data_IF_933208544939
#
_entry.id   IF_933208544939
#
_cell.length_a   1.000
_cell.length_b   1.000
_cell.length_c   1.000
_cell.angle_alpha   90.00
_cell.angle_beta   90.00
_cell.angle_gamma   90.00
#
_symmetry.space_group_name_H-M   'P 1'
#
loop_
_entity.id
_entity.type
_entity.pdbx_description
1 polymer ?
#
# COMPACT_ATOMS: atom_id res chain seq x y z
N UNK A 1 14.72 -83.40 -3.05
CA UNK A 1 14.21 -83.09 -1.97
C UNK A 1 15.22 -82.25 -1.24
N UNK A 2 15.12 -80.58 -0.37
CA UNK A 2 15.89 -80.20 0.08
C UNK A 2 17.41 -80.02 0.79
N UNK A 3 17.65 -78.78 0.39
CA UNK A 3 17.86 -77.54 0.80
C UNK A 3 19.07 -76.90 0.70
N UNK A 4 19.33 -75.85 0.16
CA UNK A 4 20.47 -74.94 0.05
C UNK A 4 20.38 -73.71 1.03
N UNK A 5 21.61 -73.90 1.55
CA UNK A 5 21.79 -72.89 3.19
C UNK A 5 21.94 -71.67 2.63
N UNK A 6 21.22 -70.92 3.54
CA UNK A 6 21.29 -69.26 3.05
C UNK A 6 22.49 -68.73 3.31
N UNK A 7 23.25 -67.74 2.68
CA UNK A 7 24.34 -66.53 3.07
C UNK A 7 23.68 -65.44 3.27
N UNK A 8 23.72 -65.02 4.87
CA UNK A 8 23.91 -63.95 5.08
C UNK A 8 25.22 -62.91 4.76
N UNK A 9 24.78 -62.18 4.21
CA UNK A 9 25.83 -60.70 4.01
C UNK A 9 24.60 -59.59 3.85
N UNK A 10 24.99 -58.71 4.98
CA UNK A 10 24.07 -57.39 5.50
C UNK A 10 25.58 -56.50 4.39
N UNK A 11 25.40 -55.78 3.39
CA UNK A 11 26.05 -54.67 2.38
C UNK A 11 25.33 -53.62 2.92
N UNK A 12 25.66 -52.42 3.70
CA UNK A 12 25.29 -51.45 4.16
C UNK A 12 25.15 -50.16 2.58
N UNK A 13 23.75 -49.59 2.62
CA UNK A 13 23.78 -48.85 1.63
C UNK A 13 23.33 -47.27 2.25
N UNK A 14 24.57 -46.73 1.93
CA UNK A 14 25.10 -45.45 2.66
C UNK A 14 24.12 -44.19 1.42
N UNK A 15 23.21 -44.20 1.31
CA UNK A 15 22.45 -42.94 1.39
C UNK A 15 22.97 -41.36 1.31
N UNK A 16 23.34 -40.98 0.67
CA UNK A 16 24.54 -39.37 0.69
C UNK A 16 23.26 -38.44 0.61
N UNK A 17 22.64 -37.64 1.15
CA UNK A 17 21.79 -36.97 1.01
C UNK A 17 22.37 -35.62 0.61
N UNK A 18 22.11 -35.60 -0.77
CA UNK A 18 22.62 -34.17 -1.35
C UNK A 18 21.39 -32.75 -1.18
N UNK A 19 21.86 -31.79 -0.17
CA UNK A 19 21.14 -30.78 -0.32
C UNK A 19 20.81 -29.56 -1.15
N UNK A 20 19.94 -29.43 -1.94
CA UNK A 20 20.26 -28.56 -2.72
C UNK A 20 19.53 -26.91 -2.50
N UNK A 21 20.38 -26.03 -2.79
CA UNK A 21 20.15 -24.70 -2.31
C UNK A 21 18.89 -24.52 -2.17
N UNK A 22 18.25 -23.56 -1.48
CA UNK A 22 17.04 -22.96 -1.46
C UNK A 22 17.14 -21.46 -2.24
N UNK A 23 16.59 -21.09 -3.10
CA UNK A 23 16.49 -19.96 -3.56
C UNK A 23 15.13 -19.47 -3.28
N UNK A 24 15.70 -18.07 -2.44
CA UNK A 24 14.59 -17.14 -1.76
C UNK A 24 13.56 -17.00 -2.97
N UNK A 25 12.79 -16.80 -3.01
CA UNK A 25 11.97 -15.88 -3.99
C UNK A 25 11.63 -14.19 -3.63
N UNK A 26 11.82 -13.73 -4.19
CA UNK A 26 11.18 -11.88 -3.34
C UNK A 26 9.76 -12.36 -3.59
N UNK A 27 9.04 -11.35 -2.01
CA UNK A 27 7.46 -12.07 -1.76
C UNK A 27 7.08 -10.94 -2.52
N UNK A 28 6.26 -10.92 -3.55
CA UNK A 28 5.36 -9.73 -3.85
C UNK A 28 5.15 -8.85 -2.73
N UNK A 29 5.36 -7.56 -2.91
CA UNK A 29 4.51 -6.68 -1.52
C UNK A 29 3.27 -6.59 -2.20
N UNK A 30 2.28 -7.59 -1.74
CA UNK A 30 1.26 -7.52 -1.56
C UNK A 30 0.54 -6.11 -0.97
N UNK A 31 -0.55 -5.46 -2.05
CA UNK A 31 -1.25 -4.59 -1.27
C UNK A 31 -1.35 -4.66 0.49
N UNK A 32 -0.88 -4.28 1.38
CA UNK A 32 -1.77 -4.56 2.58
C UNK A 32 -2.94 -4.68 3.03
N UNK A 33 -3.63 -4.20 1.97
CA UNK A 33 -4.74 -3.70 2.53
C UNK A 33 -6.24 -4.21 1.40
N UNK A 34 -6.99 -5.01 1.60
CA UNK A 34 -8.04 -5.37 0.38
C UNK A 34 -8.48 -3.66 -0.12
N UNK A 35 -9.06 -4.06 -1.29
CA UNK A 35 -9.49 -3.02 -1.66
C UNK A 35 -11.01 -2.45 -1.10
N UNK A 36 -11.04 -1.41 -1.15
CA UNK A 36 -12.36 -0.85 -0.58
C UNK A 36 -13.48 0.23 -1.12
N UNK A 37 -14.14 -0.66 -1.32
CA UNK A 37 -15.12 -0.60 -2.15
C UNK A 37 -16.48 0.68 -1.53
N UNK A 38 -16.49 1.95 -2.16
CA UNK A 38 -16.99 2.76 -1.44
C UNK A 38 -18.42 3.70 -2.45
N UNK A 39 -19.66 3.51 -2.19
CA UNK A 39 -20.88 4.06 -2.11
C UNK A 39 -21.13 5.72 -1.41
N UNK A 40 -22.09 6.80 -1.55
CA UNK A 40 -22.37 7.27 -1.02
C UNK A 40 -23.54 6.59 0.14
N UNK A 41 -23.38 7.43 1.62
CA UNK A 41 -23.89 6.84 2.68
C UNK A 41 -22.68 5.88 3.17
N UNK A 42 -21.87 5.50 3.43
CA UNK A 42 -21.12 3.85 3.29
C UNK A 42 -20.94 3.87 4.85
N UNK A 43 -21.07 3.43 5.87
CA UNK A 43 -21.01 2.90 6.94
C UNK A 43 -19.58 1.36 7.62
N UNK A 44 -19.02 2.36 8.54
CA UNK A 44 -19.07 3.16 9.40
C UNK A 44 -18.34 4.49 8.39
N UNK A 45 -19.08 5.88 8.79
CA UNK A 45 -17.82 6.77 8.39
C UNK A 45 -17.91 7.68 9.72
N UNK A 46 -16.83 8.27 9.36
CA UNK A 46 -15.58 8.16 8.82
C UNK A 46 -15.21 6.37 8.37
N UNK A 47 -14.29 5.77 7.44
CA UNK A 47 -13.88 4.65 7.14
C UNK A 47 -12.54 4.86 7.29
N UNK A 48 -12.43 3.67 8.07
CA UNK A 48 -10.71 4.16 8.98
C UNK A 48 -9.95 3.10 7.98
N UNK A 49 -8.30 3.26 7.67
CA UNK A 49 -7.68 2.64 7.31
C UNK A 49 -6.29 3.14 7.53
N UNK A 50 -5.40 2.25 7.97
CA UNK A 50 -4.11 2.19 8.77
C UNK A 50 -3.02 1.53 7.96
N UNK A 51 -2.11 2.20 8.21
CA UNK A 51 -0.46 2.05 7.37
C UNK A 51 0.89 2.50 7.90
N UNK A 52 1.80 2.34 7.43
CA UNK A 52 3.23 2.91 7.66
C UNK A 52 3.93 3.74 6.69
N UNK A 53 3.72 5.59 6.27
CA UNK A 53 3.75 6.01 5.49
C UNK A 53 5.20 5.98 4.53
N UNK A 54 5.42 6.63 3.98
CA UNK A 54 7.03 7.15 3.54
C UNK A 54 7.69 6.14 1.99
N UNK A 55 8.60 5.89 1.89
CA UNK A 55 9.21 5.72 0.68
C UNK A 55 10.07 6.21 0.33
N UNK A 56 11.31 5.69 -0.77
CA UNK A 56 12.31 6.64 -1.46
C UNK A 56 12.03 7.00 -2.44
N UNK A 57 11.23 7.36 -3.22
CA UNK A 57 10.47 7.99 -4.67
C UNK A 57 10.20 9.29 -4.35
N UNK A 58 11.11 10.74 -4.51
CA UNK A 58 10.38 12.02 -4.56
C UNK A 58 9.26 11.88 -5.54
N UNK A 59 8.01 12.40 -4.85
CA UNK A 59 6.73 12.48 -5.47
C UNK A 59 6.44 13.17 -6.69
N UNK A 60 6.97 14.42 -6.61
CA UNK A 60 6.95 14.97 -7.86
C UNK A 60 7.28 14.12 -9.21
N UNK A 61 8.29 13.88 -9.32
CA UNK A 61 9.51 13.07 -10.13
C UNK A 61 8.62 12.09 -10.31
N UNK A 62 8.35 11.27 -9.56
CA UNK A 62 7.55 9.78 -9.61
C UNK A 62 6.49 10.21 -10.43
N UNK A 63 5.72 11.07 -9.95
CA UNK A 63 4.59 11.47 -10.97
C UNK A 63 4.65 12.36 -12.10
N UNK A 64 5.64 13.03 -12.23
CA UNK A 64 5.63 14.06 -13.52
C UNK A 64 5.00 15.22 -13.37
N UNK A 65 4.60 15.36 -12.01
CA UNK A 65 3.57 16.58 -11.30
C UNK A 65 4.22 17.27 -9.99
N UNK A 66 4.68 18.54 -10.32
CA UNK A 66 5.38 19.08 -9.10
C UNK A 66 3.69 19.80 -8.39
N UNK A 67 2.83 20.39 -9.13
CA UNK A 67 1.72 20.68 -8.34
C UNK A 67 0.45 20.50 -9.04
N UNK A 68 -0.59 20.45 -7.92
CA UNK A 68 -1.90 19.72 -8.06
C UNK A 68 -2.62 20.99 -7.70
N UNK A 69 -3.31 21.23 -7.87
CA UNK A 69 -5.15 22.04 -7.45
C UNK A 69 -5.36 22.04 -6.16
N UNK A 70 -4.92 21.17 -5.48
CA UNK A 70 -5.06 20.65 -3.94
C UNK A 70 -3.79 20.89 -3.21
N UNK A 71 -2.28 21.16 -3.25
CA UNK A 71 -1.30 21.55 -3.40
C UNK A 71 -0.01 20.66 -4.10
N UNK A 72 0.93 20.95 -3.68
CA UNK A 72 2.54 20.74 -3.94
C UNK A 72 2.81 19.24 -4.03
N UNK A 73 3.04 18.25 -4.69
CA UNK A 73 3.47 16.86 -4.43
C UNK A 73 5.00 16.93 -3.69
N UNK A 74 5.33 17.46 -3.11
CA UNK A 74 6.15 17.55 -1.71
C UNK A 74 6.81 16.40 -0.98
N UNK A 75 7.93 15.50 -0.74
CA UNK A 75 8.48 14.99 -0.06
C UNK A 75 8.45 13.27 -1.22
N UNK A 76 8.41 12.23 -0.72
CA UNK A 76 8.55 11.25 -0.78
C UNK A 76 7.75 9.82 -0.48
N UNK A 77 7.27 9.07 -1.50
CA UNK A 77 6.34 7.74 -1.46
C UNK A 77 7.25 6.34 -1.61
N UNK A 78 6.34 5.48 -1.71
CA UNK A 78 6.28 4.28 -2.08
C UNK A 78 6.20 4.10 -3.57
N UNK A 79 6.81 3.39 -4.28
CA UNK A 79 6.89 2.42 -5.72
C UNK A 79 5.83 1.93 -6.03
N UNK A 80 4.96 1.60 -4.85
CA UNK A 80 3.63 0.69 -4.89
C UNK A 80 2.75 1.79 -4.08
N UNK A 81 1.43 1.93 -4.46
CA UNK A 81 0.42 2.67 -3.91
C UNK A 81 0.14 1.32 -2.61
N UNK A 82 -0.27 2.22 -1.24
CA UNK A 82 -0.59 1.65 -0.23
C UNK A 82 -2.06 1.73 0.26
N UNK A 83 -3.13 2.19 -0.61
CA UNK A 83 -4.21 1.75 -0.83
C UNK A 83 -4.89 1.80 -2.23
N UNK A 84 -5.84 0.87 -2.13
CA UNK A 84 -7.16 0.94 -3.45
C UNK A 84 -8.70 1.55 -3.07
N UNK A 85 -8.79 2.34 -3.83
CA UNK A 85 -10.19 2.78 -3.27
C UNK A 85 -10.95 2.65 -4.76
N UNK A 86 -12.25 2.23 -4.68
CA UNK A 86 -13.14 1.79 -5.59
C UNK A 86 -14.36 2.66 -5.49
N UNK A 87 -14.68 4.14 -5.84
CA UNK A 87 -15.70 5.04 -5.60
C UNK A 87 -16.71 4.07 -6.86
N UNK A 88 -17.62 3.14 -6.20
CA UNK A 88 -18.40 2.60 -7.39
C UNK A 88 -19.82 3.98 -7.79
N UNK A 89 -19.53 4.87 -7.63
CA UNK A 89 -20.76 6.12 -7.89
C UNK A 89 -19.35 7.05 -7.95
N UNK A 90 -20.09 8.74 -8.23
CA UNK A 90 -19.86 10.13 -7.47
C UNK A 90 -20.16 10.33 -6.92
N UNK A 91 -19.07 10.64 -5.74
CA UNK A 91 -19.37 11.90 -4.58
C UNK A 91 -18.91 13.00 -4.30
N UNK A 92 -20.27 13.79 -4.39
CA UNK A 92 -20.23 15.18 -3.81
C UNK A 92 -19.02 16.11 -2.93
N UNK A 93 -19.01 15.51 -2.01
CA UNK A 93 -17.79 15.95 -1.24
C UNK A 93 -17.16 14.75 -0.25
N UNK A 94 -16.12 13.77 -0.66
CA UNK A 94 -15.32 13.44 -0.10
C UNK A 94 -14.38 13.87 0.30
N UNK A 95 -13.78 13.79 1.67
CA UNK A 95 -12.73 13.66 1.77
C UNK A 95 -11.44 13.11 2.41
N UNK A 96 -10.24 12.99 2.09
CA UNK A 96 -9.31 11.68 2.53
C UNK A 96 -8.28 12.52 3.34
N UNK A 97 -8.27 11.79 4.50
CA UNK A 97 -7.21 12.72 5.66
C UNK A 97 -6.67 12.04 6.23
N UNK A 98 -5.22 12.32 6.65
CA UNK A 98 -4.17 11.01 7.07
C UNK A 98 -3.66 12.07 8.58
N UNK A 99 -3.88 10.73 10.03
CA UNK A 99 -3.67 11.56 11.33
C UNK A 99 -2.25 10.42 11.34
N UNK A 100 -1.43 11.42 11.55
CA UNK A 100 0.51 10.77 11.83
C UNK A 100 0.64 11.69 12.78
N UNK A 101 1.60 11.26 14.22
CA UNK A 101 2.48 11.84 14.97
C UNK A 101 3.56 12.60 14.16
N UNK A 102 4.37 12.28 12.77
CA UNK A 102 4.97 12.66 11.16
C UNK A 102 4.68 13.28 10.42
N UNK A 103 5.46 14.18 9.62
CA UNK A 103 5.46 14.31 8.37
C UNK A 103 5.18 13.78 7.58
N UNK A 104 3.37 14.06 6.87
CA UNK A 104 3.32 12.94 5.82
C UNK A 104 2.48 13.70 5.14
N UNK A 105 2.67 12.76 3.55
CA UNK A 105 2.14 13.36 2.53
C UNK A 105 1.23 12.43 1.62
N UNK A 106 0.24 13.27 1.37
CA UNK A 106 -0.83 11.99 0.66
C UNK A 106 -1.00 12.77 -0.89
N UNK A 107 -1.29 11.48 -1.75
CA UNK A 107 -0.86 11.34 -2.92
C UNK A 107 -2.07 11.11 -3.40
N UNK A 108 -3.02 11.34 -4.35
CA UNK A 108 -4.16 10.52 -4.69
C UNK A 108 -3.83 10.76 -6.15
N UNK A 109 -4.06 9.68 -7.07
CA UNK A 109 -4.44 8.93 -8.52
C UNK A 109 -5.43 8.43 -8.83
N UNK A 110 -6.36 8.66 -9.77
CA UNK A 110 -7.06 8.07 -10.42
C UNK A 110 -7.98 8.81 -11.58
N UNK A 111 -9.46 8.56 -11.65
CA UNK A 111 -10.41 9.27 -12.68
C UNK A 111 -9.98 10.80 -12.46
N UNK A 112 -10.02 11.67 -13.51
CA UNK A 112 -9.81 13.62 -12.98
C UNK A 112 -8.63 14.05 -12.95
N UNK A 113 -7.35 12.98 -12.28
CA UNK A 113 -5.81 13.09 -12.30
C UNK A 113 -5.46 12.95 -11.10
N UNK A 114 -4.59 13.59 -10.84
CA UNK A 114 -3.53 13.77 -9.74
C UNK A 114 -3.74 15.00 -8.70
N UNK A 115 -3.58 14.54 -7.20
CA UNK A 115 -4.12 15.35 -6.00
C UNK A 115 -2.95 15.33 -4.80
N UNK A 116 -2.12 15.84 -4.74
CA UNK A 116 -1.34 16.23 -3.69
C UNK A 116 -1.66 17.00 -2.68
N UNK A 117 -1.41 16.65 -1.44
CA UNK A 117 -1.13 17.49 -0.16
C UNK A 117 0.20 17.05 0.78
N UNK A 118 0.30 17.53 1.71
CA UNK A 118 1.10 17.52 2.57
C UNK A 118 0.74 18.69 3.91
N UNK A 119 0.53 19.67 3.84
CA UNK A 119 0.03 20.30 5.23
C UNK A 119 -1.55 21.04 5.08
N UNK A 120 -2.54 20.09 5.49
CA UNK A 120 -3.91 20.71 5.93
C UNK A 120 -3.90 21.27 7.34
N UNK A 121 -3.60 20.86 8.43
CA UNK A 121 -4.03 20.31 9.72
C UNK A 121 -2.62 19.88 10.45
N UNK A 122 -1.73 21.24 10.05
CA UNK A 122 -0.43 21.13 10.73
C UNK A 122 0.17 20.07 10.20
N UNK A 123 0.82 19.26 10.24
CA UNK A 123 2.01 18.40 9.02
C UNK A 123 1.32 17.22 8.72
N UNK A 124 -0.06 17.00 8.62
CA UNK A 124 -1.31 16.29 8.23
C UNK A 124 -1.56 16.93 7.11
N UNK A 125 -2.13 16.12 6.28
CA UNK A 125 -2.56 16.22 4.60
C UNK A 125 -3.48 15.76 4.61
N UNK A 126 -4.65 16.32 4.02
CA UNK A 126 -6.35 16.20 3.56
C UNK A 126 -6.60 16.66 1.80
N UNK A 127 -7.22 15.71 1.49
CA UNK A 127 -8.29 16.19 -0.10
C UNK A 127 -9.13 16.04 -0.19
N UNK A 128 -10.28 17.29 0.10
CA UNK A 128 -11.54 17.27 -0.22
C UNK A 128 -12.07 17.77 -1.16
N UNK A 129 -13.20 17.08 -1.74
CA UNK A 129 -13.78 17.66 -2.85
C UNK A 129 -14.99 16.49 -3.46
N UNK A 130 -15.30 16.81 -4.64
CA UNK A 130 -15.77 16.12 -6.03
C UNK A 130 -15.15 14.63 -6.38
N UNK A 131 -15.50 13.86 -6.26
CA UNK A 131 -15.11 12.26 -6.83
C UNK A 131 -15.79 11.70 -7.82
N UNK A 132 -15.34 11.56 -9.07
CA UNK A 132 -15.29 10.61 -9.89
C UNK A 132 -15.58 9.01 -9.71
N UNK A 133 -16.83 8.47 -10.48
CA UNK A 133 -16.86 7.03 -10.11
C UNK A 133 -15.55 6.39 -10.88
N UNK A 134 -14.45 5.51 -10.06
CA UNK A 134 -13.61 4.44 -10.49
C UNK A 134 -12.49 4.13 -9.65
N UNK A 135 -11.43 3.66 -9.85
CA UNK A 135 -10.45 3.12 -8.89
C UNK A 135 -9.59 4.40 -8.82
N UNK A 136 -9.07 4.29 -8.06
CA UNK A 136 -8.30 5.61 -7.41
C UNK A 136 -6.98 5.05 -6.54
N UNK A 137 -5.91 5.34 -6.75
CA UNK A 137 -4.49 4.69 -5.84
C UNK A 137 -4.29 5.78 -5.27
N UNK A 138 -3.78 5.45 -3.56
CA UNK A 138 -3.62 6.64 -2.50
C UNK A 138 -2.16 6.26 -1.60
N UNK A 139 -1.14 6.82 -2.21
CA UNK A 139 -0.24 6.57 -1.09
C UNK A 139 -0.15 7.69 -0.63
N UNK A 140 0.64 7.31 0.62
CA UNK A 140 0.65 7.90 2.64
C UNK A 140 2.02 8.30 2.19
N UNK A 141 2.91 9.32 1.67
CA UNK A 141 4.37 9.62 1.82
C UNK A 141 4.55 10.08 3.11
N UNK A 142 5.72 10.88 3.27
CA UNK A 142 6.59 11.05 4.23
C UNK A 142 7.37 12.38 3.65
N UNK A 143 7.74 13.50 4.39
CA UNK A 143 8.57 14.39 4.02
C UNK A 143 9.67 14.61 4.16
N UNK A 144 10.45 13.97 4.55
CA UNK A 144 11.86 13.09 4.40
C UNK A 144 11.80 11.73 3.79
N UNK A 145 13.06 11.75 2.83
CA UNK A 145 13.35 10.48 2.07
C UNK A 145 13.91 9.04 3.30
N UNK A 146 12.96 8.43 2.98
CA UNK A 146 13.00 7.01 4.39
C UNK A 146 12.82 6.96 5.53
N UNK A 147 11.42 8.35 5.52
CA UNK A 147 11.12 8.68 7.04
C UNK A 147 9.93 7.77 6.87
N UNK A 148 9.16 6.86 8.05
CA UNK A 148 8.45 6.03 8.10
C UNK A 148 7.51 6.80 9.61
N UNK A 149 6.12 6.77 9.69
CA UNK A 149 5.57 6.79 10.77
C UNK A 149 4.02 6.28 10.28
N UNK A 150 3.32 5.18 11.14
CA UNK A 150 2.45 4.98 11.49
C UNK A 150 1.52 5.97 11.07
N UNK A 151 0.18 5.37 10.92
CA UNK A 151 -1.01 6.59 10.32
C UNK A 151 -2.45 5.60 10.55
N UNK A 152 -3.40 6.70 10.55
CA UNK A 152 -4.56 6.56 9.85
C UNK A 152 -4.89 7.51 9.09
N UNK A 153 -5.33 6.68 7.69
CA UNK A 153 -6.31 7.42 6.77
C UNK A 153 -7.76 7.63 7.19
N UNK A 154 -8.44 8.50 6.97
CA UNK A 154 -9.64 8.60 7.48
C UNK A 154 -10.30 9.05 6.03
N UNK A 155 -11.86 8.66 5.53
CA UNK A 155 -11.92 8.42 4.69
C UNK A 155 -13.56 8.93 5.00
N UNK A 156 -14.18 10.03 4.75
CA UNK A 156 -15.17 10.41 5.31
C UNK A 156 -15.93 11.42 4.20
N UNK A 157 -17.16 10.73 4.46
CA UNK A 157 -18.33 11.35 3.04
C UNK A 157 -18.76 12.73 3.57
N UNK A 158 -19.08 13.78 3.49
CA UNK A 158 -20.02 15.11 4.25
C UNK A 158 -20.89 14.97 3.82
N UNK A 159 -21.74 15.65 3.90
CA UNK A 159 -23.53 15.90 3.40
C UNK A 159 -23.30 16.95 3.16
#
# INVERSE_FOLDING_TARGET
MWRRCLLALTGAWGMGLAIAPVMAQPLPKQAIFENLQLRPNFAPNPQLLRGVSGGSEPAAEFLGIEDTPTGSCVGFIDNHADHRLSLMTFFNDLELSVESAGDTVLVVKGPGGVWCNDDAVGQNPAIRGEWQKGLYQVWVGSRGQRQYYPYILEIHHRK
#
